data_IF_658662192404
#
_entry.id   IF_658662192404
#
_cell.length_a   1.000
_cell.length_b   1.000
_cell.length_c   1.000
_cell.angle_alpha   90.00
_cell.angle_beta   90.00
_cell.angle_gamma   90.00
#
_symmetry.space_group_name_H-M   'P 1'
#
loop_
_entity.id
_entity.type
_entity.pdbx_description
1 polymer ?
#
# COMPACT_ATOMS: atom_id res chain seq x y z
N UNK A 1 8.30 -4.38 11.31
CA UNK A 1 8.05 -4.86 10.34
C UNK A 1 9.33 -4.49 9.26
N UNK A 2 10.15 -5.39 8.42
CA UNK A 2 10.94 -5.34 7.30
C UNK A 2 10.58 -6.20 6.06
N UNK A 3 10.64 -5.30 4.96
CA UNK A 3 10.32 -5.48 3.55
C UNK A 3 11.50 -5.33 2.88
N UNK A 4 11.53 -6.33 2.00
CA UNK A 4 12.64 -6.60 1.03
C UNK A 4 12.06 -7.11 -0.23
N UNK A 5 12.63 -6.56 -1.63
CA UNK A 5 12.38 -6.76 -2.82
C UNK A 5 13.20 -7.55 -3.74
N UNK A 6 12.76 -7.90 -4.74
CA UNK A 6 13.52 -8.74 -5.59
C UNK A 6 13.03 -8.47 -7.08
N UNK A 7 13.95 -8.09 -8.29
CA UNK A 7 13.40 -8.19 -9.17
C UNK A 7 14.13 -9.33 -10.34
N UNK A 8 13.34 -10.39 -10.38
CA UNK A 8 13.58 -11.49 -10.92
C UNK A 8 12.90 -11.28 -12.73
N UNK A 9 13.62 -10.80 -13.83
CA UNK A 9 12.88 -10.33 -15.36
C UNK A 9 12.41 -9.06 -14.68
N UNK A 10 10.62 -9.66 -15.83
CA UNK A 10 9.65 -9.19 -15.44
C UNK A 10 9.24 -9.15 -14.35
N UNK A 11 9.39 -9.86 -13.26
CA UNK A 11 8.57 -10.40 -11.64
C UNK A 11 9.55 -9.66 -11.17
N UNK A 12 8.35 -8.62 -10.16
CA UNK A 12 9.09 -8.52 -8.70
C UNK A 12 8.58 -9.31 -7.75
N UNK A 13 9.19 -9.76 -6.78
CA UNK A 13 9.23 -10.37 -5.56
C UNK A 13 9.37 -9.50 -4.82
N UNK A 14 8.47 -10.03 -3.68
CA UNK A 14 8.28 -9.36 -2.03
C UNK A 14 8.77 -10.55 -1.41
N UNK A 15 9.11 -10.14 0.17
CA UNK A 15 9.15 -10.77 1.03
C UNK A 15 9.05 -9.13 2.40
N UNK A 16 8.68 -10.06 3.39
CA UNK A 16 8.35 -9.28 4.85
C UNK A 16 7.98 -9.69 5.45
N UNK A 17 8.43 -9.63 7.22
CA UNK A 17 8.69 -10.21 8.30
C UNK A 17 7.76 -9.02 9.49
N UNK A 18 7.22 -9.94 10.29
CA UNK A 18 7.35 -9.00 11.29
C UNK A 18 6.97 -9.84 12.49
N UNK A 19 7.27 -9.12 13.67
CA UNK A 19 6.53 -9.71 15.70
C UNK A 19 5.27 -9.59 15.34
N UNK A 20 4.11 -9.77 16.10
CA UNK A 20 3.27 -9.66 16.76
C UNK A 20 2.86 -10.69 17.70
N UNK A 21 2.64 -10.03 19.15
CA UNK A 21 3.00 -11.11 20.31
C UNK A 21 4.24 -11.98 20.68
N UNK A 22 3.84 -13.77 20.39
CA UNK A 22 5.08 -13.98 20.63
C UNK A 22 5.24 -15.04 19.42
N UNK A 23 4.73 -14.02 18.64
CA UNK A 23 4.92 -14.84 16.88
C UNK A 23 5.97 -14.04 16.02
N UNK A 24 6.65 -14.55 15.03
CA UNK A 24 7.32 -13.97 13.71
C UNK A 24 6.77 -14.49 12.67
N UNK A 25 6.19 -13.89 12.09
CA UNK A 25 5.28 -13.84 11.04
C UNK A 25 6.08 -13.54 9.63
N UNK A 26 6.13 -14.39 8.29
CA UNK A 26 6.91 -14.47 7.48
C UNK A 26 5.84 -14.59 6.07
N UNK A 27 6.11 -13.42 5.24
CA UNK A 27 5.03 -13.20 4.48
C UNK A 27 5.95 -12.93 3.05
N UNK A 28 5.38 -13.53 1.92
CA UNK A 28 6.52 -13.21 0.06
C UNK A 28 5.27 -14.09 -0.50
N UNK A 29 5.96 -13.59 -1.85
CA UNK A 29 4.98 -13.60 -3.25
C UNK A 29 5.57 -12.79 -4.35
N UNK A 30 4.67 -12.71 -4.72
CA UNK A 30 4.38 -11.98 -6.22
C UNK A 30 3.67 -10.60 -6.45
N UNK A 31 4.25 -9.44 -6.24
CA UNK A 31 3.73 -8.51 -6.02
C UNK A 31 2.55 -7.94 -6.88
N UNK A 32 1.36 -8.19 -6.48
CA UNK A 32 -0.06 -7.77 -7.10
C UNK A 32 -0.51 -9.27 -6.97
N UNK A 33 -0.16 -10.44 -6.27
CA UNK A 33 -0.60 -11.40 -5.45
C UNK A 33 -0.75 -12.17 -4.33
N UNK A 34 -1.84 -12.29 -4.31
CA UNK A 34 -1.40 -13.00 -2.69
C UNK A 34 -0.99 -13.77 -2.58
N UNK A 35 -0.14 -13.71 -1.52
CA UNK A 35 1.39 -14.17 -1.08
C UNK A 35 1.33 -15.90 -0.22
N UNK A 36 2.11 -16.44 0.17
CA UNK A 36 2.06 -16.84 0.68
C UNK A 36 2.58 -16.72 2.83
N UNK A 37 1.58 -17.00 3.36
CA UNK A 37 2.39 -17.15 4.80
C UNK A 37 2.97 -18.08 5.87
N UNK A 38 3.99 -17.43 6.98
CA UNK A 38 4.14 -18.57 7.77
C UNK A 38 4.53 -18.51 9.12
N UNK A 39 3.81 -18.36 9.95
CA UNK A 39 3.60 -17.92 11.42
C UNK A 39 4.90 -19.17 12.17
N UNK A 40 5.70 -18.80 13.21
CA UNK A 40 6.82 -19.26 13.82
C UNK A 40 6.66 -18.85 15.31
N UNK A 41 6.48 -19.70 16.95
CA UNK A 41 6.75 -18.89 17.88
C UNK A 41 8.13 -18.69 17.93
N UNK A 42 7.83 -16.95 18.56
CA UNK A 42 9.14 -16.46 19.15
C UNK A 42 9.45 -16.84 20.53
N UNK A 43 10.65 -17.41 20.70
CA UNK A 43 10.78 -16.95 22.58
C UNK A 43 10.60 -16.12 22.96
N UNK A 44 10.55 -16.40 24.42
CA UNK A 44 10.73 -14.76 25.17
C UNK A 44 11.58 -14.23 25.22
N UNK A 45 12.63 -15.00 25.21
CA UNK A 45 13.61 -14.05 25.83
C UNK A 45 15.10 -13.87 23.99
N UNK A 46 14.28 -13.50 22.92
CA UNK A 46 14.34 -13.33 21.55
C UNK A 46 14.15 -12.31 21.26
N UNK A 47 15.17 -11.05 20.74
CA UNK A 47 14.63 -10.13 20.75
C UNK A 47 14.03 -9.97 19.01
N UNK A 48 12.85 -9.34 19.24
CA UNK A 48 12.24 -9.27 17.58
C UNK A 48 12.60 -8.72 16.69
N UNK A 49 13.97 -7.53 16.59
CA UNK A 49 14.55 -7.08 15.62
C UNK A 49 15.54 -8.36 15.45
N UNK A 50 16.29 -8.79 16.02
CA UNK A 50 17.05 -9.81 15.35
C UNK A 50 16.29 -10.92 15.25
N UNK A 51 15.21 -11.55 15.25
CA UNK A 51 14.78 -12.52 14.74
C UNK A 51 13.95 -12.22 13.24
N UNK A 52 13.90 -11.42 12.95
CA UNK A 52 13.60 -10.52 11.57
C UNK A 52 14.99 -10.60 10.71
N UNK A 53 15.63 -9.90 11.43
CA UNK A 53 16.95 -9.63 10.78
C UNK A 53 17.73 -11.40 10.30
N UNK A 54 17.40 -12.57 11.18
CA UNK A 54 18.06 -13.65 10.81
C UNK A 54 17.09 -14.28 9.78
N UNK A 55 15.84 -14.01 9.53
CA UNK A 55 14.89 -14.66 8.57
C UNK A 55 15.61 -13.86 7.53
N UNK A 56 15.54 -12.41 7.62
CA UNK A 56 16.38 -11.81 6.35
C UNK A 56 17.49 -12.42 5.51
N UNK A 57 17.99 -12.99 6.40
CA UNK A 57 19.93 -13.07 5.72
C UNK A 57 20.03 -13.41 4.99
N UNK A 58 19.71 -14.74 4.60
CA UNK A 58 19.62 -15.34 3.56
C UNK A 58 18.11 -15.19 2.13
N UNK A 59 17.46 -14.00 2.46
CA UNK A 59 17.40 -13.89 1.04
C UNK A 59 17.93 -12.29 0.41
N UNK A 60 18.69 -11.47 1.78
CA UNK A 60 19.90 -10.71 1.41
C UNK A 60 20.85 -11.09 0.43
N UNK A 61 21.30 -12.06 0.76
CA UNK A 61 22.27 -12.97 0.06
C UNK A 61 22.02 -13.57 -0.80
N UNK A 62 20.54 -13.79 -1.45
CA UNK A 62 19.60 -14.32 -2.60
C UNK A 62 19.58 -12.53 -3.70
N UNK A 63 19.84 -11.50 -3.23
CA UNK A 63 19.70 -10.36 -3.83
C UNK A 63 18.31 -9.79 -3.32
N UNK A 64 18.05 -10.16 -2.54
CA UNK A 64 16.51 -8.98 -1.69
C UNK A 64 17.37 -7.89 -1.12
N UNK A 65 16.70 -6.75 -1.76
CA UNK A 65 17.14 -5.50 -0.99
C UNK A 65 16.19 -4.54 -0.42
N UNK A 66 16.18 -3.69 0.59
CA UNK A 66 14.87 -2.80 1.36
C UNK A 66 14.78 -2.04 -0.23
N UNK A 67 13.07 -1.98 -0.10
CA UNK A 67 12.59 -0.73 -1.23
C UNK A 67 13.29 0.35 -1.44
N UNK A 68 13.84 1.54 -2.28
CA UNK A 68 14.12 2.28 -2.40
C UNK A 68 12.39 3.40 -2.15
N UNK A 69 12.44 4.22 -1.40
CA UNK A 69 11.37 5.32 -0.99
C UNK A 69 11.23 6.31 -1.82
N UNK A 70 11.95 6.75 -2.25
CA UNK A 70 12.33 8.19 -3.20
C UNK A 70 11.32 6.96 -4.95
N UNK A 71 11.75 5.73 -5.08
CA UNK A 71 11.75 5.20 -6.75
C UNK A 71 10.00 4.53 -5.99
N UNK A 72 9.50 5.00 -5.35
CA UNK A 72 7.87 4.26 -4.97
C UNK A 72 6.93 5.12 -5.63
N UNK A 73 6.00 5.26 -6.12
CA UNK A 73 4.79 5.42 -6.64
C UNK A 73 4.26 5.86 -5.67
N UNK A 74 4.24 7.59 -5.45
CA UNK A 74 3.03 8.07 -4.50
C UNK A 74 1.73 8.18 -5.24
N UNK A 75 0.81 7.63 -5.01
CA UNK A 75 -0.79 7.65 -4.91
C UNK A 75 -1.39 8.88 -4.28
N UNK A 76 -2.51 8.97 -4.67
CA UNK A 76 -3.81 9.61 -4.33
C UNK A 76 -5.02 9.09 -4.51
N UNK A 77 -5.71 8.80 -3.66
CA UNK A 77 -7.78 8.29 -3.74
C UNK A 77 -8.09 9.57 -2.97
N UNK A 78 -9.16 10.25 -3.97
CA UNK A 78 -9.40 10.94 -3.22
C UNK A 78 -10.79 11.02 -3.77
N UNK A 79 -11.75 11.60 -3.07
CA UNK A 79 -13.27 11.36 -3.00
C UNK A 79 -13.65 13.30 -2.46
N UNK A 80 -14.62 13.45 -3.02
CA UNK A 80 -15.38 15.16 -3.02
C UNK A 80 -16.14 15.29 -1.64
N UNK A 81 -16.35 16.31 -0.95
CA UNK A 81 -17.20 16.39 -0.27
C UNK A 81 -17.83 17.64 0.04
N UNK A 82 -19.52 17.63 0.80
CA UNK A 82 -19.57 19.17 0.70
C UNK A 82 -19.38 19.57 2.03
N UNK A 83 -19.10 20.73 1.67
CA UNK A 83 -18.37 21.25 3.14
C UNK A 83 -17.02 20.93 4.09
N UNK A 84 -16.93 20.70 4.67
CA UNK A 84 -16.33 20.43 5.68
C UNK A 84 -16.14 18.25 6.08
N UNK A 85 -17.10 18.13 5.47
CA UNK A 85 -17.61 16.52 5.41
C UNK A 85 -17.96 16.35 6.79
N UNK A 86 -18.76 14.64 6.83
CA UNK A 86 -19.48 14.63 7.77
C UNK A 86 -18.78 13.16 8.74
N UNK A 87 -19.79 12.78 10.08
CA UNK A 87 -19.06 11.75 10.57
C UNK A 87 -18.96 10.38 9.45
N UNK A 88 -20.34 10.22 8.76
CA UNK A 88 -20.57 9.25 7.36
C UNK A 88 -19.19 9.82 6.48
N UNK A 89 -19.01 10.25 6.15
CA UNK A 89 -17.59 10.57 5.39
C UNK A 89 -16.45 10.43 5.77
N UNK A 90 -16.03 10.69 7.01
CA UNK A 90 -14.99 10.33 7.90
C UNK A 90 -14.95 8.45 8.15
N UNK A 91 -16.19 7.97 8.35
CA UNK A 91 -16.35 6.65 8.34
C UNK A 91 -15.95 6.18 7.07
N UNK A 92 -15.84 6.23 5.89
CA UNK A 92 -15.83 6.43 4.22
C UNK A 92 -14.21 6.44 4.71
N UNK A 93 -13.54 7.29 4.37
CA UNK A 93 -12.13 7.39 4.67
C UNK A 93 -11.65 6.16 5.23
N UNK A 94 -11.77 5.81 6.72
CA UNK A 94 -11.32 4.67 7.48
C UNK A 94 -10.97 3.88 6.31
N UNK A 95 -12.50 3.60 6.40
CA UNK A 95 -12.96 2.24 5.45
C UNK A 95 -12.26 1.77 4.20
N UNK A 96 -11.79 2.82 3.41
CA UNK A 96 -10.99 2.97 2.36
C UNK A 96 -9.19 2.79 2.89
N UNK A 97 -9.25 3.45 3.97
CA UNK A 97 -7.54 3.31 4.20
C UNK A 97 -7.63 1.92 4.91
N UNK A 98 -8.01 1.10 5.40
CA UNK A 98 -8.25 -0.13 6.09
C UNK A 98 -7.55 -1.10 4.43
N UNK A 99 -9.31 -0.83 3.95
CA UNK A 99 -9.30 -1.95 2.54
C UNK A 99 -7.94 -1.47 2.07
N UNK A 100 -7.37 -0.25 1.81
CA UNK A 100 -6.05 -0.05 1.26
C UNK A 100 -5.14 -1.03 1.38
N UNK A 101 -4.86 -1.06 2.89
CA UNK A 101 -3.92 -1.23 3.90
C UNK A 101 -3.98 -3.12 3.24
N UNK A 102 -5.26 -3.59 3.49
CA UNK A 102 -5.20 -4.53 3.42
C UNK A 102 -4.65 -4.87 1.55
N UNK A 103 -5.04 -4.71 0.64
CA UNK A 103 -4.79 -4.66 -0.44
C UNK A 103 -3.44 -5.02 -0.83
N UNK A 104 -2.73 -3.57 -0.41
CA UNK A 104 -1.38 -3.23 -0.85
C UNK A 104 -0.39 -3.64 0.07
N UNK A 105 -0.95 -4.60 1.35
CA UNK A 105 -0.22 -5.25 2.25
C UNK A 105 0.17 -6.27 1.76
N UNK A 106 -1.28 -7.08 1.61
CA UNK A 106 -1.64 -8.73 0.70
C UNK A 106 -0.66 -9.04 -0.30
N UNK A 107 -0.79 -8.10 -1.34
CA UNK A 107 -0.50 -8.31 -2.15
C UNK A 107 0.99 -8.11 -2.45
N UNK A 108 1.61 -7.38 -1.54
CA UNK A 108 3.26 -6.54 -1.43
C UNK A 108 3.57 -5.56 -2.00
N UNK A 109 2.59 -5.02 -2.74
CA UNK A 109 2.97 -3.82 -3.91
C UNK A 109 2.80 -2.64 -2.77
N UNK A 110 3.28 -2.22 -1.69
CA UNK A 110 3.19 -1.16 -1.02
C UNK A 110 2.27 -0.97 0.19
N UNK A 111 2.42 -0.02 0.51
CA UNK A 111 1.64 0.48 1.77
C UNK A 111 0.72 2.05 1.40
N UNK A 112 -0.10 2.14 2.84
CA UNK A 112 -1.01 3.38 3.16
C UNK A 112 0.15 4.32 3.77
N UNK A 113 0.14 5.33 3.61
CA UNK A 113 0.87 6.88 4.32
C UNK A 113 -0.17 7.03 5.64
N UNK A 114 -1.53 7.29 5.22
CA UNK A 114 -2.30 7.56 5.81
C UNK A 114 -3.06 8.48 5.30
N UNK A 115 -4.42 9.10 6.03
CA UNK A 115 -5.45 9.88 4.95
C UNK A 115 -5.58 11.13 5.81
N UNK A 116 -6.43 12.32 5.26
CA UNK A 116 -6.97 13.30 5.02
C UNK A 116 -8.18 14.07 4.85
N UNK A 117 -9.01 14.48 5.98
CA UNK A 117 -10.00 15.22 5.24
C UNK A 117 -9.55 16.99 5.34
N UNK A 118 -10.41 17.54 3.84
CA UNK A 118 -10.06 19.29 4.21
C UNK A 118 -11.34 19.63 3.77
N UNK A 119 -11.85 20.85 3.33
CA UNK A 119 -13.62 20.82 3.27
C UNK A 119 -13.41 21.18 1.43
N UNK A 120 -14.27 20.07 1.08
CA UNK A 120 -14.49 19.78 0.04
C UNK A 120 -13.70 18.54 -0.42
N UNK A 121 -12.84 17.61 0.13
CA UNK A 121 -12.36 16.97 -0.61
C UNK A 121 -12.01 16.10 1.18
N UNK A 122 -11.85 14.87 0.54
CA UNK A 122 -11.04 13.97 1.59
C UNK A 122 -9.84 13.21 0.42
N UNK A 123 -9.12 12.63 1.21
CA UNK A 123 -7.75 11.92 0.40
C UNK A 123 -6.97 10.71 1.36
N UNK A 124 -6.50 9.55 0.28
CA UNK A 124 -5.91 8.96 0.95
C UNK A 124 -4.45 8.52 0.47
N UNK A 125 -3.28 8.03 1.20
CA UNK A 125 -2.14 8.28 0.68
C UNK A 125 -1.68 7.04 0.66
N UNK A 126 -1.08 6.88 -0.87
CA UNK A 126 -0.44 5.32 -0.94
C UNK A 126 1.05 5.56 -1.33
N UNK A 127 1.80 4.71 -1.09
CA UNK A 127 3.21 4.34 -1.91
C UNK A 127 3.34 3.16 -2.58
N UNK A 128 3.38 2.73 -3.63
CA UNK A 128 3.19 1.31 -4.38
C UNK A 128 4.34 1.79 -5.44
N UNK A 129 4.93 -0.22 -5.04
CA UNK A 129 5.98 -0.54 -6.38
C UNK A 129 5.88 -0.68 -7.68
N UNK A 130 4.43 -1.08 -7.90
CA UNK A 130 4.59 -1.00 -8.99
C UNK A 130 3.07 -0.43 -9.32
N UNK A 131 3.22 0.56 -10.56
CA UNK A 131 1.92 1.54 -10.51
C UNK A 131 0.53 0.84 -11.39
N UNK A 132 1.20 -0.09 -12.31
CA UNK A 132 0.17 -0.65 -13.10
C UNK A 132 -0.71 -1.79 -11.96
N UNK A 133 0.31 -2.80 -11.68
CA UNK A 133 -0.53 -3.57 -10.76
C UNK A 133 -1.30 -3.03 -9.04
N UNK A 134 -0.37 -2.01 -9.08
CA UNK A 134 -1.80 -1.13 -7.80
C UNK A 134 -3.14 -0.88 -8.47
N UNK A 135 -2.93 0.02 -10.18
CA UNK A 135 -4.02 0.24 -10.01
C UNK A 135 -5.22 -0.87 -10.74
N UNK A 136 -4.67 -1.89 -10.69
CA UNK A 136 -5.93 -3.04 -11.19
C UNK A 136 -6.03 -3.30 -9.87
N UNK A 137 -5.21 -3.66 -8.53
CA UNK A 137 -5.48 -4.29 -7.71
C UNK A 137 -6.68 -3.34 -6.79
N UNK A 138 -6.09 -1.81 -6.50
CA UNK A 138 -7.26 -0.82 -6.16
C UNK A 138 -8.05 -0.70 -6.83
N UNK A 139 -8.18 -0.63 -7.84
CA UNK A 139 -9.58 -0.51 -8.81
C UNK A 139 -10.56 -1.51 -8.37
N UNK A 140 -10.01 -3.20 -8.84
CA UNK A 140 -10.88 -3.92 -8.46
C UNK A 140 -11.47 -4.08 -7.08
N UNK A 141 -10.51 -3.22 -5.83
CA UNK A 141 -11.10 -4.08 -3.90
C UNK A 141 -12.36 -2.32 -4.17
N UNK A 142 -11.69 -1.01 -4.53
CA UNK A 142 -12.68 -0.41 -4.52
C UNK A 142 -13.84 -0.47 -5.00
N UNK A 143 -14.45 -1.31 -6.14
CA UNK A 143 -15.39 -1.50 -6.71
C UNK A 143 -16.10 -2.47 -6.33
N UNK A 144 -15.47 -3.53 -6.13
CA UNK A 144 -16.16 -4.92 -5.11
C UNK A 144 -16.74 -4.13 -4.07
N UNK A 145 -16.78 -2.70 -3.23
CA UNK A 145 -16.60 -2.12 -1.88
C UNK A 145 -17.51 -0.95 -2.28
N UNK A 146 -18.57 -0.87 -3.61
CA UNK A 146 -19.06 0.26 -4.20
C UNK A 146 -18.47 1.48 -4.21
N UNK A 147 -16.93 1.89 -4.05
CA UNK A 147 -16.57 3.00 -3.73
C UNK A 147 -15.27 3.54 -4.85
N UNK A 148 -14.95 2.95 -5.88
CA UNK A 148 -14.70 2.88 -7.41
C UNK A 148 -15.52 4.27 -8.00
N UNK A 149 -16.71 4.60 -8.08
CA UNK A 149 -17.35 5.30 -8.59
C UNK A 149 -17.12 7.10 -8.80
N UNK A 150 -17.29 7.33 -7.14
CA UNK A 150 -17.01 8.48 -6.69
C UNK A 150 -15.70 8.87 -7.09
N UNK A 151 -14.45 8.01 -7.02
CA UNK A 151 -13.06 8.32 -6.80
C UNK A 151 -12.55 8.73 -7.47
N UNK A 152 -11.01 9.63 -7.56
CA UNK A 152 -10.10 9.91 -8.64
C UNK A 152 -9.11 9.47 -8.19
N UNK A 153 -7.91 9.09 -8.58
CA UNK A 153 -7.29 8.50 -8.61
C UNK A 153 -5.92 8.95 -9.36
N UNK A 154 -4.42 9.69 -8.79
CA UNK A 154 -3.88 10.56 -9.21
C UNK A 154 -2.41 9.88 -8.66
N UNK A 155 -1.60 9.99 -9.21
CA UNK A 155 0.08 10.09 -9.29
C UNK A 155 0.44 11.50 -8.30
N UNK A 156 0.97 11.80 -7.78
CA UNK A 156 1.51 13.11 -6.99
C UNK A 156 2.74 13.25 -6.24
N UNK A 157 3.42 13.78 -7.58
CA UNK A 157 4.37 13.95 -6.94
C UNK A 157 5.33 15.50 -6.80
N UNK A 158 5.87 15.96 -5.92
CA UNK A 158 6.42 16.85 -5.11
C UNK A 158 7.00 17.94 -6.73
N UNK A 159 6.61 19.18 -6.89
CA UNK A 159 6.58 20.03 -7.65
C UNK A 159 6.40 19.72 -9.18
N UNK A 160 5.58 18.76 -9.21
CA UNK A 160 4.90 17.84 -10.69
C UNK A 160 3.50 18.28 -10.71
N UNK A 161 2.81 18.53 -11.69
CA UNK A 161 1.60 18.49 -11.91
C UNK A 161 0.85 16.83 -11.79
N UNK A 162 -0.20 16.84 -11.09
CA UNK A 162 -0.55 15.47 -10.69
C UNK A 162 -1.46 14.78 -12.26
N UNK A 163 -1.10 13.92 -11.85
CA UNK A 163 -1.71 12.71 -13.26
C UNK A 163 -2.56 12.17 -12.21
N UNK A 164 -3.86 12.36 -12.98
CA UNK A 164 -5.20 11.87 -12.83
C UNK A 164 -5.51 10.11 -13.87
N UNK A 165 -4.91 9.27 -12.90
CA UNK A 165 -5.19 7.78 -13.56
C UNK A 165 -6.58 7.27 -13.90
N UNK A 166 -7.46 7.25 -12.56
CA UNK A 166 -9.01 7.49 -12.76
C UNK A 166 -9.54 8.15 -12.41
N UNK A 167 -10.89 8.44 -12.97
CA UNK A 167 -11.26 8.00 -13.77
C UNK A 167 -10.52 8.41 -15.75
N UNK A 168 -10.80 7.47 -16.13
CA UNK A 168 -10.10 8.25 -17.47
C UNK A 168 -10.69 9.23 -17.91
N UNK A 169 -9.91 10.43 -18.61
CA UNK A 169 -11.12 11.65 -19.33
C UNK A 169 -11.17 12.44 -18.37
N UNK A 170 -10.70 12.24 -16.86
CA UNK A 170 -10.91 13.13 -15.99
C UNK A 170 -10.78 14.73 -16.11
N UNK A 171 -11.65 15.65 -16.07
CA UNK A 171 -11.86 16.59 -17.07
C UNK A 171 -11.53 18.23 -15.63
N UNK A 172 -11.54 17.77 -14.15
CA UNK A 172 -12.00 18.23 -13.33
C UNK A 172 -10.28 18.59 -12.85
N UNK A 173 -10.38 19.59 -11.75
CA UNK A 173 -9.10 20.05 -10.77
C UNK A 173 -9.20 18.78 -9.79
N UNK A 174 -7.96 18.68 -10.20
CA UNK A 174 -7.31 17.58 -8.78
C UNK A 174 -6.21 18.70 -7.94
N UNK A 175 -6.49 18.21 -7.06
CA UNK A 175 -5.46 19.41 -5.87
C UNK A 175 -5.66 18.47 -4.29
N UNK A 176 -4.20 18.12 -3.77
CA UNK A 176 -3.89 17.68 -3.04
C UNK A 176 -4.05 19.16 -1.06
#
# INVERSE_FOLDING_TARGET
VLKLYKKEGDTLRYWEAWVHEDKLTVHWGTVGETGEEKEQPLPADEDPDMAIAQAAEPLVDQGYDEPDLDAMVPLVIQYALKGKGTGHDFEKRHAVEELLTDVLGWTGNGEVEGGETQPGRMNVFCRVMDLEVAMRTIAEALDEEDQLEDAVIAVVREGEEPRVLWPEGHSGPFRV
#
